data_IF_635981414005
#
_entry.id   IF_635981414005
#
_cell.length_a   1.000
_cell.length_b   1.000
_cell.length_c   1.000
_cell.angle_alpha   90.00
_cell.angle_beta   90.00
_cell.angle_gamma   90.00
#
_symmetry.space_group_name_H-M   'P 1'
#
loop_
_entity.id
_entity.type
_entity.pdbx_description
1 polymer ?
#
# COMPACT_ATOMS: atom_id res chain seq x y z
N UNK A 1 25.55 50.71 18.38
CA UNK A 1 24.16 50.79 17.72
C UNK A 1 23.86 49.79 16.38
N UNK A 2 22.84 48.92 17.32
CA UNK A 2 22.89 47.65 17.14
C UNK A 2 21.26 47.65 16.25
N UNK A 3 20.93 47.80 14.59
CA UNK A 3 20.23 48.18 14.19
C UNK A 3 20.06 46.59 14.33
N UNK A 4 19.12 45.73 14.14
CA UNK A 4 18.47 44.49 14.65
C UNK A 4 17.86 44.82 13.06
N UNK A 5 17.97 44.09 12.09
CA UNK A 5 17.21 43.54 10.93
C UNK A 5 16.30 43.28 11.36
N UNK A 6 15.01 44.29 10.85
CA UNK A 6 13.28 43.87 10.99
C UNK A 6 12.98 42.58 9.75
N UNK A 7 13.68 42.21 8.59
CA UNK A 7 14.05 40.88 7.93
C UNK A 7 14.12 40.03 8.90
N UNK A 8 14.60 39.24 9.29
CA UNK A 8 14.58 37.88 10.38
C UNK A 8 13.67 37.69 10.90
N UNK A 9 12.90 38.72 11.59
CA UNK A 9 11.76 38.63 12.35
C UNK A 9 10.41 38.10 11.70
N UNK A 10 10.19 39.11 10.59
CA UNK A 10 9.25 38.85 9.36
C UNK A 10 9.04 37.28 8.61
N UNK A 11 10.35 36.66 8.35
CA UNK A 11 10.51 35.27 7.97
C UNK A 11 10.00 34.33 8.89
N UNK A 12 10.24 34.37 9.97
CA UNK A 12 9.45 33.57 11.33
C UNK A 12 8.13 33.74 11.44
N UNK A 13 7.81 34.59 11.71
CA UNK A 13 6.38 34.90 11.54
C UNK A 13 5.53 34.51 10.29
N UNK A 14 5.96 34.58 9.33
CA UNK A 14 5.05 34.20 8.41
C UNK A 14 5.39 32.83 8.19
N UNK A 15 6.57 31.75 8.38
CA UNK A 15 6.84 30.00 8.43
C UNK A 15 5.30 29.91 9.69
N UNK A 16 5.48 30.51 11.01
CA UNK A 16 4.89 30.19 12.04
C UNK A 16 3.14 30.24 11.69
N UNK A 17 3.03 30.78 10.25
CA UNK A 17 1.81 30.85 10.58
C UNK A 17 1.00 29.94 9.07
N UNK A 18 1.46 29.38 8.24
CA UNK A 18 1.85 28.46 7.52
C UNK A 18 1.68 26.94 8.16
N UNK A 19 0.28 26.37 7.56
CA UNK A 19 0.29 24.84 7.91
C UNK A 19 0.24 23.85 7.12
N UNK A 20 1.00 22.97 6.74
CA UNK A 20 1.60 22.23 5.73
C UNK A 20 1.32 20.74 6.07
N UNK A 21 0.00 20.42 5.38
CA UNK A 21 0.16 18.67 5.38
C UNK A 21 0.40 17.96 3.92
N UNK A 22 1.21 16.96 4.25
CA UNK A 22 1.92 16.08 3.45
C UNK A 22 1.39 14.68 3.22
N UNK A 23 1.24 14.37 1.64
CA UNK A 23 -0.07 12.99 1.70
C UNK A 23 0.95 12.18 0.71
N UNK A 24 1.05 11.15 1.15
CA UNK A 24 1.83 10.08 0.20
C UNK A 24 0.97 9.47 -0.91
N UNK A 25 0.29 9.44 -1.43
CA UNK A 25 -0.92 9.02 -2.75
C UNK A 25 -0.26 8.39 -3.98
N UNK A 26 -1.04 7.45 -4.53
CA UNK A 26 -0.68 6.70 -5.83
C UNK A 26 -0.43 7.37 -6.86
N UNK A 27 0.21 7.24 -7.90
CA UNK A 27 -0.01 8.10 -9.08
C UNK A 27 -1.30 8.81 -10.11
N UNK A 28 -1.96 7.76 -9.99
CA UNK A 28 -3.82 8.07 -10.10
C UNK A 28 -4.38 9.05 -9.49
N UNK A 29 -3.79 9.63 -8.41
CA UNK A 29 -4.28 10.97 -7.41
C UNK A 29 -4.73 11.89 -8.37
N UNK A 30 -6.30 12.35 -8.36
CA UNK A 30 -6.88 13.34 -8.97
C UNK A 30 -6.51 14.63 -9.00
N UNK A 31 -5.54 15.26 -8.88
CA UNK A 31 -4.72 16.21 -8.27
C UNK A 31 -5.56 17.43 -8.93
N UNK A 32 -6.42 17.80 -9.48
CA UNK A 32 -7.18 18.94 -9.83
C UNK A 32 -8.35 18.59 -8.68
N UNK A 33 -9.31 17.69 -8.16
CA UNK A 33 -10.28 17.00 -7.42
C UNK A 33 -9.30 17.47 -6.30
N UNK A 34 -8.23 17.10 -5.23
CA UNK A 34 -7.21 17.63 -4.88
C UNK A 34 -7.66 19.25 -4.16
N UNK A 35 -6.98 19.94 -4.97
CA UNK A 35 -7.18 21.25 -5.19
C UNK A 35 -8.35 21.59 -4.45
N UNK A 36 -9.28 21.27 -5.58
CA UNK A 36 -10.67 22.13 -5.38
C UNK A 36 -11.08 21.81 -3.99
N UNK A 37 -10.81 20.35 -3.42
CA UNK A 37 -11.71 19.98 -1.81
C UNK A 37 -10.86 20.98 -1.05
N UNK A 38 -9.82 21.14 -1.07
CA UNK A 38 -8.60 21.83 -0.05
C UNK A 38 -9.17 23.41 0.07
N UNK A 39 -9.32 23.62 -1.79
CA UNK A 39 -10.15 25.32 -1.46
C UNK A 39 -11.53 25.37 -0.35
N UNK A 40 -12.12 23.95 -1.06
CA UNK A 40 -13.42 24.05 -0.48
C UNK A 40 -13.29 23.94 1.39
N UNK A 41 -12.79 23.52 1.76
CA UNK A 41 -12.40 23.03 3.54
C UNK A 41 -11.88 24.42 3.80
N UNK A 42 -10.72 24.93 2.88
CA UNK A 42 -10.50 26.48 3.21
C UNK A 42 -11.60 27.34 3.86
N UNK A 43 -12.34 27.43 2.64
CA UNK A 43 -13.35 28.54 2.74
C UNK A 43 -14.33 28.49 3.61
N UNK A 44 -14.96 26.84 4.00
CA UNK A 44 -15.86 27.08 5.09
C UNK A 44 -15.60 27.03 6.56
N UNK A 45 -13.77 27.36 6.73
CA UNK A 45 -13.28 27.32 7.77
C UNK A 45 -13.27 28.92 8.40
N UNK A 46 -13.37 29.24 9.73
CA UNK A 46 -12.74 30.42 10.14
C UNK A 46 -11.42 30.26 10.27
N UNK A 47 -10.39 29.14 10.37
CA UNK A 47 -9.50 28.98 11.00
C UNK A 47 -8.36 29.96 9.87
N UNK A 48 -8.93 29.60 8.80
CA UNK A 48 -8.11 29.57 7.33
C UNK A 48 -8.43 31.68 6.99
N UNK A 49 -7.11 32.44 7.21
CA UNK A 49 -6.96 33.92 7.31
C UNK A 49 -7.04 34.56 5.25
N UNK A 50 -7.65 33.38 4.36
CA UNK A 50 -7.52 33.93 3.01
C UNK A 50 -6.18 34.35 2.22
N UNK A 51 -5.26 33.96 2.64
CA UNK A 51 -4.20 34.34 1.88
C UNK A 51 -3.50 33.02 1.21
N UNK A 52 -3.36 31.89 1.94
CA UNK A 52 -2.95 30.48 1.06
C UNK A 52 -3.22 29.78 1.35
N UNK A 53 -3.72 28.96 0.17
CA UNK A 53 -4.62 27.92 -0.42
C UNK A 53 -4.02 27.10 -1.22
N UNK A 54 -2.97 26.08 -0.84
CA UNK A 54 -2.20 25.82 -2.33
C UNK A 54 -1.84 24.42 -2.31
N UNK A 55 -2.04 23.37 -3.38
CA UNK A 55 -2.04 22.22 -3.43
C UNK A 55 -0.61 21.98 -4.50
N UNK A 56 0.16 21.39 -4.10
CA UNK A 56 1.31 20.72 -5.25
C UNK A 56 1.84 19.72 -4.64
N UNK A 57 2.32 19.18 -5.83
CA UNK A 57 2.97 17.66 -5.62
C UNK A 57 3.99 18.01 -5.66
N UNK A 58 5.01 17.76 -4.72
CA UNK A 58 6.44 18.17 -4.03
C UNK A 58 7.30 17.30 -4.31
N UNK A 59 7.16 15.88 -4.07
CA UNK A 59 8.22 14.64 -4.77
C UNK A 59 7.26 13.51 -5.27
N UNK A 60 8.26 12.75 -5.98
CA UNK A 60 7.48 11.22 -6.59
C UNK A 60 9.05 10.22 -6.67
N UNK A 61 7.98 9.08 -5.94
CA UNK A 61 8.70 7.96 -5.53
C UNK A 61 8.51 6.97 -6.52
N UNK A 62 8.99 5.75 -6.64
CA UNK A 62 8.54 4.24 -7.71
C UNK A 62 7.30 3.80 -6.87
N UNK A 63 6.73 4.16 -6.26
CA UNK A 63 5.42 3.49 -5.57
C UNK A 63 4.00 5.11 -5.56
N UNK A 64 5.07 6.36 -5.28
CA UNK A 64 3.75 7.26 -4.77
C UNK A 64 4.33 8.55 -5.01
N UNK A 65 3.38 9.51 -5.34
CA UNK A 65 3.82 10.83 -5.18
C UNK A 65 3.68 11.64 -3.37
N UNK A 66 4.66 12.39 -3.63
CA UNK A 66 3.91 13.03 -2.47
C UNK A 66 3.45 14.50 -2.94
N UNK A 67 2.33 14.69 -2.16
CA UNK A 67 1.19 16.04 -2.12
C UNK A 67 1.35 16.92 -1.04
N UNK A 68 2.05 18.10 -1.22
CA UNK A 68 2.03 19.21 -0.13
C UNK A 68 0.40 19.57 -0.13
N UNK A 69 -0.72 19.97 0.93
CA UNK A 69 -1.14 21.31 1.36
C UNK A 69 -0.53 22.34 1.93
N UNK A 70 -1.03 23.37 1.81
CA UNK A 70 -0.44 24.43 2.31
C UNK A 70 -1.28 25.18 2.46
N UNK A 71 -1.64 25.83 3.64
CA UNK A 71 -2.62 26.77 4.23
C UNK A 71 -1.83 27.41 5.25
N UNK A 72 -2.51 28.93 5.32
CA UNK A 72 -1.98 29.94 6.38
C UNK A 72 -3.08 30.18 6.80
N UNK A 73 -2.94 30.91 8.51
CA UNK A 73 -3.57 31.11 9.44
C UNK A 73 -3.59 32.45 10.09
N UNK A 74 -4.09 32.84 10.91
CA UNK A 74 -3.69 34.54 11.62
C UNK A 74 -3.02 33.98 12.85
N UNK A 75 -2.67 32.94 13.07
CA UNK A 75 -1.40 32.24 14.05
C UNK A 75 -1.14 31.00 14.14
N UNK A 76 -0.35 30.80 14.85
CA UNK A 76 0.66 29.60 15.07
C UNK A 76 -0.59 28.38 15.56
N UNK A 77 -1.26 28.53 16.22
CA UNK A 77 -2.49 27.82 17.01
C UNK A 77 -3.40 27.61 15.96
N UNK A 78 -4.30 28.91 15.47
CA UNK A 78 -4.58 28.26 14.19
C UNK A 78 -4.10 27.48 13.35
N UNK A 79 -2.77 27.59 12.66
CA UNK A 79 -2.37 27.15 11.44
C UNK A 79 -2.02 25.50 11.87
N UNK A 80 -1.83 25.28 13.42
CA UNK A 80 -1.76 24.37 13.74
C UNK A 80 -3.08 22.94 13.60
N UNK A 81 -3.83 24.10 14.15
CA UNK A 81 -5.09 23.25 13.88
C UNK A 81 -6.09 23.36 12.87
N UNK A 82 -5.70 24.31 12.09
CA UNK A 82 -6.62 24.21 10.73
C UNK A 82 -5.42 22.84 9.41
N UNK A 83 -4.11 22.74 9.99
CA UNK A 83 -3.32 21.82 9.77
C UNK A 83 -3.77 20.64 9.72
N UNK A 84 -4.51 20.13 11.06
CA UNK A 84 -5.05 19.33 11.65
C UNK A 84 -6.19 18.66 10.93
N UNK A 85 -7.26 19.90 10.79
CA UNK A 85 -8.28 19.49 10.17
C UNK A 85 -8.17 19.34 8.21
N UNK A 86 -7.46 19.97 7.69
CA UNK A 86 -7.16 19.91 6.67
C UNK A 86 -6.93 17.99 5.93
N UNK A 87 -6.08 17.83 7.02
CA UNK A 87 -5.63 16.61 7.15
C UNK A 87 -6.84 15.09 7.37
N UNK A 88 -7.49 15.78 8.15
CA UNK A 88 -8.45 14.52 8.66
C UNK A 88 -9.58 14.94 7.42
N UNK A 89 -9.82 15.87 7.20
CA UNK A 89 -11.03 16.04 5.83
C UNK A 89 -10.87 15.86 4.73
N UNK A 90 -9.39 16.24 3.92
CA UNK A 90 -8.77 15.53 2.91
C UNK A 90 -8.69 13.72 2.89
N UNK A 91 -8.51 13.19 4.07
CA UNK A 91 -8.23 11.63 4.31
C UNK A 91 -9.86 11.33 3.95
N UNK A 92 -10.45 11.75 4.46
CA UNK A 92 -12.30 11.52 4.21
C UNK A 92 -12.51 11.38 3.48
N UNK A 93 -12.24 12.45 2.31
CA UNK A 93 -12.70 12.79 1.26
C UNK A 93 -11.99 11.77 0.05
N UNK A 94 -10.88 11.22 0.28
CA UNK A 94 -10.19 10.38 -0.67
C UNK A 94 -10.63 9.06 -0.36
N UNK A 95 -10.94 8.39 0.89
CA UNK A 95 -11.31 7.80 0.83
C UNK A 95 -12.93 7.13 0.62
N UNK A 96 -13.66 8.31 0.25
CA UNK A 96 -15.09 7.61 -0.20
C UNK A 96 -15.11 8.28 -1.51
N UNK A 97 -14.22 9.08 -2.09
CA UNK A 97 -14.67 9.65 -3.55
C UNK A 97 -13.80 9.03 -4.46
N UNK A 98 -11.73 8.95 -3.74
CA UNK A 98 -10.99 8.55 -4.74
C UNK A 98 -10.13 7.21 -3.88
N UNK A 99 -11.01 5.90 -3.25
CA UNK A 99 -9.65 5.08 -2.77
C UNK A 99 -8.86 4.89 -3.43
N UNK A 100 -9.12 4.88 -5.20
CA UNK A 100 -7.83 4.68 -5.95
C UNK A 100 -6.60 5.33 -5.65
N UNK A 101 -6.92 6.64 -5.21
CA UNK A 101 -5.78 7.70 -5.12
C UNK A 101 -4.85 7.52 -3.73
N UNK A 102 -5.44 6.60 -3.02
CA UNK A 102 -4.79 6.05 -1.44
C UNK A 102 -3.42 5.14 -2.14
N UNK A 103 -2.52 4.74 -1.20
CA UNK A 103 -1.77 4.23 -1.38
C UNK A 103 -1.79 2.38 -1.75
N UNK A 104 -1.57 1.44 -3.02
CA UNK A 104 -2.34 0.44 -2.85
C UNK A 104 -0.77 -0.55 -3.41
N UNK A 105 -0.68 -1.54 -3.16
CA UNK A 105 0.16 -2.65 -2.87
C UNK A 105 -0.57 -3.30 -4.40
N UNK A 106 0.35 -3.08 -5.84
CA UNK A 106 0.25 -3.73 -7.32
C UNK A 106 1.31 -5.00 -7.04
N UNK A 107 0.27 -6.17 -6.59
CA UNK A 107 1.34 -6.74 -6.95
C UNK A 107 0.55 -7.65 -8.40
N UNK A 108 1.35 -8.18 -8.97
CA UNK A 108 1.10 -8.94 -10.41
C UNK A 108 1.38 -10.43 -9.90
N UNK A 109 0.67 -11.24 -9.94
CA UNK A 109 0.82 -12.77 -9.56
C UNK A 109 0.65 -12.88 -11.17
N UNK A 110 2.33 -13.47 -11.74
CA UNK A 110 2.54 -14.17 -12.65
C UNK A 110 1.53 -15.34 -12.04
N UNK A 111 1.02 -15.56 -12.70
CA UNK A 111 0.20 -17.41 -12.77
C UNK A 111 1.30 -17.62 -13.73
N UNK A 112 2.48 -18.59 -13.22
CA UNK A 112 3.10 -19.36 -14.39
C UNK A 112 2.26 -20.61 -14.55
N UNK A 113 1.72 -20.68 -15.55
CA UNK A 113 1.03 -21.82 -16.13
C UNK A 113 1.88 -23.11 -15.65
N UNK A 114 1.03 -23.51 -15.49
CA UNK A 114 1.61 -25.07 -14.96
C UNK A 114 1.92 -25.38 -15.62
N UNK A 115 3.62 -25.58 -15.37
CA UNK A 115 4.63 -26.53 -16.60
C UNK A 115 3.68 -28.10 -16.94
N UNK A 116 3.27 -27.49 -18.33
CA UNK A 116 3.37 -28.95 -19.12
C UNK A 116 4.53 -30.13 -19.34
N UNK A 117 4.49 -30.71 -17.68
CA UNK A 117 5.51 -31.56 -18.08
C UNK A 117 4.75 -32.44 -18.74
N UNK A 118 5.52 -33.37 -19.44
CA UNK A 118 5.45 -33.94 -20.83
C UNK A 118 5.37 -35.85 -20.23
N UNK A 119 3.95 -36.20 -19.94
CA UNK A 119 3.89 -37.62 -19.47
C UNK A 119 4.44 -37.84 -20.42
N UNK A 120 5.41 -38.65 -19.66
CA UNK A 120 6.24 -39.90 -20.10
C UNK A 120 5.64 -40.62 -20.56
N UNK A 121 5.88 -41.41 -21.64
CA UNK A 121 5.34 -42.47 -22.41
C UNK A 121 5.02 -43.60 -21.36
N UNK A 122 3.66 -43.79 -20.88
CA UNK A 122 2.93 -44.88 -20.33
C UNK A 122 3.57 -46.70 -20.72
N UNK A 123 4.60 -46.90 -19.83
CA UNK A 123 5.25 -48.07 -20.13
C UNK A 123 3.80 -49.03 -20.06
N UNK A 124 3.95 -49.78 -21.51
CA UNK A 124 3.05 -50.99 -21.93
C UNK A 124 3.12 -52.07 -21.03
N UNK A 125 2.16 -52.50 -19.98
CA UNK A 125 1.77 -53.13 -18.87
C UNK A 125 2.13 -54.84 -20.58
N UNK A 126 3.98 -55.22 -20.50
CA UNK A 126 3.03 -56.69 -20.95
C UNK A 126 2.91 -57.90 -20.58
N UNK A 127 1.75 -58.14 -21.27
CA UNK A 127 1.03 -59.25 -21.08
C UNK A 127 2.06 -60.47 -20.53
N UNK A 128 2.10 -60.92 -19.24
CA UNK A 128 2.82 -61.80 -18.86
C UNK A 128 1.78 -62.79 -18.76
N UNK A 129 1.45 -63.77 -19.86
CA UNK A 129 0.65 -64.58 -19.76
C UNK A 129 1.76 -66.13 -19.31
N UNK A 130 0.62 -66.53 -18.07
CA UNK A 130 1.07 -67.47 -16.46
C UNK A 130 1.47 -68.90 -17.81
N UNK A 131 2.15 -69.78 -18.02
CA UNK A 131 2.23 -71.39 -18.04
C UNK A 131 2.15 -72.39 -16.72
N UNK A 132 1.05 -72.66 -16.77
CA UNK A 132 1.10 -74.73 -16.03
C UNK A 132 1.09 -74.85 -14.96
N UNK A 133 0.23 -75.11 -14.26
CA UNK A 133 0.59 -76.32 -13.32
C UNK A 133 1.42 -77.64 -13.34
N UNK A 134 2.26 -78.09 -12.43
CA UNK A 134 2.12 -78.74 -11.88
C UNK A 134 2.77 -80.01 -10.97
N UNK A 135 2.31 -80.06 -9.71
CA UNK A 135 1.99 -81.20 -8.94
C UNK A 135 3.76 -81.60 -8.12
N UNK A 136 3.63 -81.78 -6.93
CA UNK A 136 4.57 -81.84 -5.99
C UNK A 136 4.57 -81.80 -4.53
N UNK A 137 3.43 -82.64 -3.72
CA UNK A 137 3.53 -83.26 -2.54
C UNK A 137 5.21 -83.55 -1.64
N UNK A 138 4.16 -83.41 -0.13
CA UNK A 138 5.07 -84.09 0.99
C UNK A 138 5.53 -82.68 1.84
N UNK A 139 4.91 -82.81 2.93
CA UNK A 139 4.44 -83.37 3.99
C UNK A 139 6.09 -83.18 4.85
N UNK A 140 5.15 -82.91 6.04
CA UNK A 140 5.78 -83.09 7.76
C UNK A 140 6.06 -82.55 8.76
N UNK A 141 5.25 -82.18 9.49
CA UNK A 141 5.36 -81.61 10.54
C UNK A 141 6.40 -81.96 11.76
N UNK A 142 7.05 -81.84 12.98
CA UNK A 142 6.74 -80.43 13.90
C UNK A 142 7.54 -80.23 14.94
N UNK A 143 7.93 -79.14 15.85
CA UNK A 143 8.45 -79.67 16.25
C UNK A 143 8.28 -77.78 17.43
N UNK A 144 8.09 -78.11 18.27
CA UNK A 144 7.94 -77.18 19.58
C UNK A 144 9.08 -77.67 20.48
N UNK A 145 9.64 -76.95 21.99
CA UNK A 145 9.38 -75.74 22.35
C UNK A 145 10.59 -74.93 23.23
N UNK A 146 10.21 -74.16 24.08
CA UNK A 146 10.86 -74.14 24.78
C UNK A 146 11.95 -73.19 25.04
N UNK A 147 11.43 -71.81 25.97
CA UNK A 147 11.85 -71.76 27.04
C UNK A 147 13.20 -71.05 27.47
N UNK A 148 13.24 -69.69 27.72
CA UNK A 148 13.62 -69.18 28.71
C UNK A 148 13.61 -67.19 28.63
#
# INVERSE_FOLDING_TARGET
>A
WFIENPFQNWTRRSADLLGTAFFWLDYRAPIAAIRAELERICRGEALWDGRVCVTQVTDTSERAIQVRLLVSARSSGDAFDLRCLVRERMLDFLAREHPQALPQVRARLQHEDELDMPRGPRARTADVRSPGAEDGEAAIVPGEPTDR
#
